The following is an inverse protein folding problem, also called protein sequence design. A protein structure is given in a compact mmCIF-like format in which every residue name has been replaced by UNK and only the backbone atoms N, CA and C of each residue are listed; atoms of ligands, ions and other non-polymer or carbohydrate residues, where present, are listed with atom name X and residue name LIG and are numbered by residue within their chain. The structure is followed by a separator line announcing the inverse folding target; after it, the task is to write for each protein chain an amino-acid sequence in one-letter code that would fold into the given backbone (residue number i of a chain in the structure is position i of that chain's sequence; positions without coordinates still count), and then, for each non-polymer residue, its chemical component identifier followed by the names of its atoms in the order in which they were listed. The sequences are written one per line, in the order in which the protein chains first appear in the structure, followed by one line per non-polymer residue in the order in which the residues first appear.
data_IF_449524538322
#
_entry.id   IF_449524538322
#
_cell.length_a   1.000
_cell.length_b   1.000
_cell.length_c   1.000
_cell.angle_alpha   90.00
_cell.angle_beta   90.00
_cell.angle_gamma   90.00
#
_symmetry.space_group_name_H-M   'P 1'
#
loop_
_entity.id
_entity.type
_entity.pdbx_description
1 polymer ?
#
# COMPACT_ATOMS: atom_id res chain seq x y z
N UNK A 1 -17.54 -16.75 -18.17
CA UNK A 1 -16.47 -16.22 -17.43
C UNK A 1 -16.80 -15.66 -15.82
N UNK A 2 -15.80 -16.88 -14.74
CA UNK A 2 -16.13 -16.51 -13.46
C UNK A 2 -15.64 -15.09 -13.32
N UNK A 3 -16.94 -14.31 -12.73
CA UNK A 3 -16.82 -12.98 -11.93
C UNK A 3 -15.49 -13.07 -10.91
N UNK A 4 -14.57 -12.48 -10.89
CA UNK A 4 -13.40 -13.01 -9.80
C UNK A 4 -14.16 -11.88 -8.90
N UNK A 5 -14.61 -12.31 -8.23
CA UNK A 5 -14.91 -11.33 -6.59
C UNK A 5 -13.73 -10.59 -5.96
N UNK A 6 -14.38 -9.80 -5.52
CA UNK A 6 -13.03 -8.61 -5.48
C UNK A 6 -12.69 -9.46 -3.97
N UNK A 7 -11.89 -9.87 -3.81
CA UNK A 7 -11.07 -10.46 -2.29
C UNK A 7 -10.30 -9.16 -2.00
N UNK A 8 -10.68 -9.16 -0.45
CA UNK A 8 -10.17 -7.99 -0.11
C UNK A 8 -9.04 -8.31 0.29
N UNK A 9 -7.64 -8.15 -0.53
CA UNK A 9 -6.39 -8.70 0.18
C UNK A 9 -5.79 -7.67 1.41
N UNK A 10 -6.14 -6.96 1.53
CA UNK A 10 -6.35 -5.90 2.83
C UNK A 10 -7.12 -4.86 3.38
N UNK A 11 -7.69 -5.26 4.67
CA UNK A 11 -8.15 -3.54 5.08
C UNK A 11 -7.57 -3.65 6.28
N UNK A 12 -7.71 -2.13 7.07
CA UNK A 12 -7.12 -1.95 8.52
C UNK A 12 -7.05 -0.20 8.18
N UNK A 13 -6.27 0.51 9.32
CA UNK A 13 -5.69 1.58 8.96
C UNK A 13 -4.05 1.51 9.05
N UNK A 14 -3.51 2.29 9.27
CA UNK A 14 -2.13 2.75 9.18
C UNK A 14 -1.86 4.04 9.38
N UNK A 15 -0.42 4.47 10.10
CA UNK A 15 0.12 5.60 10.89
C UNK A 15 1.06 5.81 9.58
N UNK A 16 1.63 7.09 9.69
CA UNK A 16 2.92 7.22 8.88
C UNK A 16 3.76 8.29 9.81
N UNK A 17 5.20 7.91 9.62
CA UNK A 17 6.04 9.17 10.73
C UNK A 17 7.03 8.79 10.41
N UNK A 18 8.00 10.32 9.72
CA UNK A 18 8.94 10.43 9.12
C UNK A 18 9.67 9.13 8.19
N UNK A 19 9.13 8.67 7.10
CA UNK A 19 8.68 7.62 6.31
C UNK A 19 8.79 6.42 6.76
N UNK A 20 8.11 6.11 8.20
CA UNK A 20 7.87 4.93 8.16
C UNK A 20 6.68 4.89 8.19
N UNK A 21 5.98 3.66 7.64
CA UNK A 21 4.14 3.24 8.18
C UNK A 21 4.13 2.02 8.80
N UNK A 22 3.17 2.62 9.74
CA UNK A 22 2.46 1.32 10.57
C UNK A 22 1.13 0.91 9.89
N UNK A 23 1.30 -0.18 9.69
CA UNK A 23 -0.36 -0.60 9.04
C UNK A 23 -0.79 -1.71 10.67
N UNK A 24 -2.46 -1.54 10.86
CA UNK A 24 -2.90 -2.81 11.57
C UNK A 24 -4.24 -2.60 10.72
N UNK A 25 -3.81 -4.26 10.54
CA UNK A 25 -4.26 -5.16 9.59
C UNK A 25 -5.50 -5.55 10.35
N UNK A 26 -7.19 -5.91 10.04
CA UNK A 26 -8.23 -6.21 10.48
C UNK A 26 -8.07 -7.63 9.54
N UNK A 27 -8.13 -7.43 8.03
CA UNK A 27 -8.28 -8.59 7.51
C UNK A 27 -7.22 -8.71 6.16
N UNK A 28 -6.32 -9.05 5.93
CA UNK A 28 -5.46 -9.85 5.18
C UNK A 28 -5.18 -10.88 4.81
N UNK A 29 -3.87 -10.95 3.64
CA UNK A 29 -3.73 -11.72 2.95
C UNK A 29 -2.37 -11.52 2.74
N UNK A 30 -1.30 -12.67 2.73
CA UNK A 30 0.41 -12.26 2.58
C UNK A 30 0.45 -11.59 1.35
N UNK A 31 1.31 -10.52 2.23
CA UNK A 31 2.42 -9.82 3.11
C UNK A 31 1.94 -9.75 3.97
N UNK A 32 0.45 -9.04 4.41
CA UNK A 32 0.00 -8.23 5.39
C UNK A 32 -0.95 -9.83 6.23
N UNK A 33 0.06 -10.33 7.66
CA UNK A 33 -0.68 -11.02 8.32
C UNK A 33 -2.18 -10.38 9.08
N UNK A 34 -3.07 -11.39 9.20
CA UNK A 34 -4.60 -10.49 9.73
C UNK A 34 -4.07 -10.20 11.28
N UNK A 35 -4.91 -9.61 12.29
CA UNK A 35 -4.69 -9.43 12.92
C UNK A 35 -3.47 -8.39 13.52
N UNK A 36 -2.44 -8.32 12.88
CA UNK A 36 -1.05 -7.90 12.69
C UNK A 36 -0.66 -6.56 12.87
N UNK A 37 0.18 -5.94 13.57
CA UNK A 37 0.88 -4.54 13.31
C UNK A 37 2.05 -4.81 12.74
N UNK A 38 2.30 -4.74 11.47
CA UNK A 38 3.40 -4.49 10.63
C UNK A 38 4.13 -3.27 10.50
N UNK A 39 5.17 -2.86 10.25
CA UNK A 39 5.65 -1.80 10.05
C UNK A 39 6.70 -1.58 8.85
N UNK A 40 6.66 -0.74 8.24
CA UNK A 40 7.62 -0.51 6.75
C UNK A 40 8.35 0.57 6.41
N UNK A 41 9.08 0.61 5.61
CA UNK A 41 9.69 1.54 5.95
C UNK A 41 9.41 1.83 4.21
N UNK A 42 8.80 3.34 3.94
CA UNK A 42 8.46 3.97 2.91
C UNK A 42 9.35 4.82 1.91
N UNK A 43 9.70 3.85 0.59
CA UNK A 43 10.23 5.34 -0.10
C UNK A 43 9.47 5.84 -1.53
N UNK A 44 9.21 7.34 -1.46
CA UNK A 44 8.68 8.16 -2.65
C UNK A 44 9.74 7.77 -3.55
N UNK A 45 8.98 7.44 -5.05
CA UNK A 45 10.36 7.67 -5.92
C UNK A 45 9.86 8.63 -6.73
N UNK A 46 9.82 9.63 -7.24
CA UNK A 46 9.26 10.66 -8.08
C UNK A 46 9.45 9.79 -9.60
N UNK A 47 8.10 10.09 -9.98
CA UNK A 47 7.95 9.67 -11.51
C UNK A 47 7.90 10.87 -12.45
N UNK A 48 9.68 10.62 -13.51
CA UNK A 48 9.69 12.19 -13.70
C UNK A 48 8.53 12.33 -14.97
N UNK A 49 7.66 11.07 -15.62
CA UNK A 49 7.11 11.27 -16.65
C UNK A 49 6.09 10.16 -16.46
N UNK A 50 5.83 9.46 -15.10
CA UNK A 50 5.25 8.16 -14.36
C UNK A 50 4.21 8.43 -13.49
N UNK A 51 3.40 7.66 -13.24
CA UNK A 51 2.58 8.00 -11.20
C UNK A 51 4.07 7.88 -10.43
N UNK A 52 3.98 8.19 -9.55
CA UNK A 52 5.10 7.76 -8.03
C UNK A 52 4.98 6.60 -8.17
N UNK A 53 6.03 6.31 -7.67
CA UNK A 53 6.01 4.50 -6.72
C UNK A 53 6.15 4.73 -5.46
N UNK A 54 5.63 4.07 -4.72
CA UNK A 54 5.66 4.04 -3.20
C UNK A 54 6.49 2.51 -3.81
N UNK A 55 7.58 2.14 -2.43
CA UNK A 55 8.11 1.21 -2.20
C UNK A 55 8.10 1.55 -0.84
N UNK A 56 7.70 0.02 -0.09
CA UNK A 56 7.40 -0.20 1.25
C UNK A 56 8.19 -1.49 1.34
N UNK A 57 9.54 -1.15 2.22
CA UNK A 57 10.61 -2.25 2.61
C UNK A 57 10.16 -2.92 4.03
N UNK A 58 10.83 -4.06 4.40
CA UNK A 58 11.07 -4.59 5.68
C UNK A 58 11.90 -3.66 6.49
N UNK A 59 12.31 -3.86 8.07
CA UNK A 59 13.38 -3.31 8.80
C UNK A 59 15.09 -3.58 7.59
N UNK A 60 15.45 -2.48 7.39
CA UNK A 60 16.20 -2.41 6.64
C UNK A 60 18.05 -3.14 7.79
N UNK A 61 18.04 -3.38 8.74
CA UNK A 61 18.75 -3.82 9.54
C UNK A 61 18.50 -5.48 10.02
N UNK A 62 17.27 -5.91 9.14
CA UNK A 62 16.48 -7.49 8.99
C UNK A 62 16.98 -8.60 8.10
N UNK A 63 17.17 -9.55 8.36
CA UNK A 63 17.79 -10.79 7.95
C UNK A 63 17.03 -10.92 6.99
N UNK A 64 15.44 -10.45 6.51
CA UNK A 64 14.70 -11.23 5.26
C UNK A 64 13.94 -9.60 4.97
N UNK A 65 14.42 -9.52 3.41
CA UNK A 65 13.98 -8.13 2.94
C UNK A 65 12.26 -8.77 1.79
N UNK A 66 11.39 -7.88 2.26
CA UNK A 66 10.04 -8.29 1.40
C UNK A 66 9.90 -6.71 0.94
N UNK A 67 10.34 -6.57 -0.85
CA UNK A 67 9.71 -5.38 -1.09
C UNK A 67 8.36 -5.31 -1.91
N UNK A 68 7.60 -4.61 -1.63
CA UNK A 68 5.91 -4.46 -2.32
C UNK A 68 6.17 -2.86 -2.75
N UNK A 69 5.61 -2.61 -4.14
CA UNK A 69 5.86 -1.88 -4.80
C UNK A 69 4.75 -1.63 -5.23
N UNK A 70 3.98 -0.28 -5.57
CA UNK A 70 3.09 0.40 -5.75
C UNK A 70 2.68 1.04 -6.72
N UNK A 71 2.49 1.73 -7.55
CA UNK A 71 2.35 2.46 -8.26
C UNK A 71 0.77 3.29 -8.52
N UNK A 72 0.90 4.43 -8.22
CA UNK A 72 -0.04 5.28 -7.65
C UNK A 72 -1.06 5.59 -8.82
N UNK A 73 -2.15 5.19 -8.62
CA UNK A 73 -3.18 5.27 -9.84
C UNK A 73 -3.86 7.14 -9.73
N UNK A 74 -4.01 7.78 -10.96
CA UNK A 74 -4.89 8.29 -11.03
C UNK A 74 -6.41 8.29 -10.17
N UNK A 75 -6.83 9.02 -9.21
CA UNK A 75 -8.47 8.97 -8.88
C UNK A 75 -9.30 9.64 -9.49
N UNK A 76 -10.60 8.83 -10.25
CA UNK A 76 -11.28 9.06 -11.45
C UNK A 76 -11.71 10.41 -10.41
N UNK A 77 -11.84 11.86 -9.95
CA UNK A 77 -13.20 12.56 -9.77
C UNK A 77 -13.83 12.47 -10.64
N UNK A 78 -14.97 11.89 -10.11
CA UNK A 78 -16.57 11.12 -11.36
C UNK A 78 -16.39 13.21 -11.24
N UNK A 79 -16.75 13.34 -12.77
CA UNK A 79 -17.30 14.80 -13.51
C UNK A 79 -18.59 14.87 -12.84
N UNK A 80 -19.01 15.21 -11.30
CA UNK A 80 -19.96 15.82 -11.20
C UNK A 80 -20.20 16.95 -11.59
N UNK A 81 -20.61 17.27 -12.62
CA UNK A 81 -21.33 18.58 -13.44
C UNK A 81 -21.55 19.80 -11.63
N UNK A 82 -20.65 20.50 -12.09
CA UNK A 82 -21.14 21.64 -11.17
C UNK A 82 -21.35 23.40 -12.56
N UNK A 83 -22.00 22.73 -12.76
CA UNK A 83 -23.17 24.09 -13.88
C UNK A 83 -24.07 22.96 -14.68
#
# INVERSE_FOLDING_TARGET
MPRLGKSLGYTGSYTVERGVITHHTLVATWPFGAGSRQTRWATLIPGDDSADVLRLSGDPGGPVQFLLTWHRTAHAFGKGNIR
#
